data_IF_777170962473
#
_entry.id   IF_777170962473
#
_cell.length_a   1.000
_cell.length_b   1.000
_cell.length_c   1.000
_cell.angle_alpha   90.00
_cell.angle_beta   90.00
_cell.angle_gamma   90.00
#
_symmetry.space_group_name_H-M   'P 1'
#
loop_
_entity.id
_entity.type
_entity.pdbx_description
1 polymer ?
#
# COMPACT_ATOMS: atom_id res chain seq x y z
N UNK A 1 11.83 10.43 -11.70
CA UNK A 1 10.51 10.14 -10.62
C UNK A 1 9.82 9.56 -11.74
N UNK A 2 9.08 8.00 -11.38
CA UNK A 2 8.07 7.93 -12.07
C UNK A 2 7.01 7.30 -10.97
N UNK A 3 6.27 8.25 -9.94
CA UNK A 3 4.91 7.94 -9.54
C UNK A 3 3.28 7.68 -10.33
N UNK A 4 3.45 6.44 -11.01
CA UNK A 4 2.27 6.31 -12.42
C UNK A 4 1.62 5.37 -11.38
N UNK A 5 1.10 5.43 -10.51
CA UNK A 5 0.14 4.93 -9.48
C UNK A 5 -0.98 5.86 -9.41
N UNK A 6 -1.29 6.54 -10.65
CA UNK A 6 -2.94 7.20 -10.44
C UNK A 6 -3.97 6.38 -10.69
N UNK A 7 -4.09 4.64 -10.44
CA UNK A 7 -5.08 3.85 -10.54
C UNK A 7 -6.45 5.25 -9.79
N UNK A 8 -7.17 6.00 -10.80
CA UNK A 8 -7.84 6.43 -10.50
C UNK A 8 -9.59 5.57 -10.21
N UNK A 9 -9.50 4.62 -9.33
CA UNK A 9 -10.61 3.87 -9.42
C UNK A 9 -12.00 4.96 -9.11
N UNK A 10 -12.84 4.28 -9.89
CA UNK A 10 -13.86 4.90 -10.14
C UNK A 10 -15.12 3.89 -9.20
N UNK A 11 -15.83 4.73 -8.16
CA UNK A 11 -16.91 3.64 -7.95
C UNK A 11 -17.95 4.69 -8.10
N UNK A 12 -18.78 3.77 -7.49
CA UNK A 12 -20.37 3.93 -8.10
C UNK A 12 -21.35 4.02 -6.80
N UNK A 13 -21.74 5.36 -6.15
CA UNK A 13 -22.16 5.80 -5.50
C UNK A 13 -23.51 5.29 -4.73
N UNK A 14 -23.40 4.64 -3.48
CA UNK A 14 -24.72 3.48 -3.51
C UNK A 14 -26.19 4.12 -3.29
N UNK A 15 -26.25 5.65 -2.78
CA UNK A 15 -27.26 6.61 -2.55
C UNK A 15 -27.29 7.28 -3.53
N UNK A 16 -26.66 7.63 -4.72
CA UNK A 16 -27.00 8.65 -5.66
C UNK A 16 -26.63 7.75 -7.00
N UNK A 17 -26.46 6.65 -7.06
CA UNK A 17 -25.49 5.70 -8.26
C UNK A 17 -24.60 6.17 -9.56
N UNK A 18 -23.84 7.27 -9.39
CA UNK A 18 -23.42 8.43 -9.54
C UNK A 18 -22.18 7.61 -9.93
N UNK A 19 -21.05 7.96 -10.75
CA UNK A 19 -19.52 7.61 -10.47
C UNK A 19 -18.65 8.52 -9.85
N UNK A 20 -18.11 8.17 -9.11
CA UNK A 20 -17.11 9.15 -7.97
C UNK A 20 -15.94 8.93 -7.93
N UNK A 21 -14.82 9.53 -7.90
CA UNK A 21 -13.57 9.05 -7.02
C UNK A 21 -13.42 8.56 -6.08
N UNK A 22 -12.98 6.89 -5.88
CA UNK A 22 -13.04 5.92 -4.54
C UNK A 22 -12.01 6.62 -3.87
N UNK A 23 -11.33 8.40 -3.94
CA UNK A 23 -10.37 8.67 -3.13
C UNK A 23 -10.77 9.66 -2.05
N UNK A 24 -12.29 9.88 -3.07
CA UNK A 24 -13.43 11.13 -2.39
C UNK A 24 -13.84 10.39 -0.93
N UNK A 25 -13.51 11.09 0.16
CA UNK A 25 -14.95 10.16 1.45
C UNK A 25 -16.00 10.91 1.22
N UNK A 26 -16.37 11.60 0.23
CA UNK A 26 -17.66 11.74 0.43
C UNK A 26 -18.29 11.99 -1.12
N UNK A 27 -19.45 12.22 -1.45
CA UNK A 27 -20.17 12.11 -2.47
C UNK A 27 -20.46 13.58 -3.31
N UNK A 28 -19.40 14.27 -3.78
CA UNK A 28 -20.21 15.87 -4.35
C UNK A 28 -21.44 15.62 -4.54
N UNK A 29 -22.19 14.86 -5.26
CA UNK A 29 -23.52 15.09 -5.77
C UNK A 29 -24.72 14.69 -4.80
N UNK A 30 -24.64 13.96 -3.53
CA UNK A 30 -25.42 13.49 -2.72
C UNK A 30 -25.26 13.82 -1.31
N UNK A 31 -23.84 14.06 -1.19
CA UNK A 31 -23.03 14.53 0.15
C UNK A 31 -22.85 13.04 1.09
N UNK A 32 -23.39 12.24 0.45
CA UNK A 32 -23.15 10.57 1.20
C UNK A 32 -21.71 10.19 1.46
N UNK A 33 -21.50 9.52 2.38
CA UNK A 33 -19.97 9.22 2.83
C UNK A 33 -19.54 7.93 2.06
N UNK A 34 -18.74 7.85 1.57
CA UNK A 34 -18.27 6.94 0.49
C UNK A 34 -17.19 5.75 1.16
N UNK A 35 -17.67 4.47 0.40
CA UNK A 35 -16.63 4.24 1.09
C UNK A 35 -15.17 3.75 0.58
N UNK A 36 -14.64 3.81 1.67
CA UNK A 36 -13.29 4.43 0.79
C UNK A 36 -12.51 2.82 0.82
N UNK A 37 -11.66 2.85 -0.11
CA UNK A 37 -10.93 1.49 -0.57
C UNK A 37 -9.96 1.67 0.57
N UNK A 38 -10.15 0.57 1.06
CA UNK A 38 -8.91 0.32 2.53
C UNK A 38 -7.31 0.61 1.76
N UNK A 39 -6.51 1.28 2.24
CA UNK A 39 -4.90 1.23 1.67
C UNK A 39 -4.62 0.29 2.23
N UNK A 40 -4.60 -1.21 1.15
CA UNK A 40 -4.29 -1.81 1.42
C UNK A 40 -2.85 -1.59 1.48
N UNK A 41 -2.07 -1.68 2.54
CA UNK A 41 -0.47 -1.69 2.22
C UNK A 41 0.33 -3.00 2.26
N UNK A 42 0.12 -3.36 1.72
CA UNK A 42 0.62 -5.16 1.20
C UNK A 42 1.86 -4.54 1.21
N UNK A 43 2.86 -4.44 2.26
CA UNK A 43 4.02 -4.77 2.22
C UNK A 43 3.89 -6.26 2.50
N UNK A 44 4.10 -7.05 1.12
CA UNK A 44 4.05 -8.11 0.84
C UNK A 44 5.38 -8.86 1.26
N UNK A 45 5.20 -9.34 2.69
CA UNK A 45 6.28 -9.95 3.14
C UNK A 45 6.48 -11.45 2.23
N UNK A 46 5.63 -11.92 1.84
CA UNK A 46 5.54 -12.87 0.71
C UNK A 46 6.24 -12.87 -0.72
N UNK A 47 6.33 -11.51 -1.23
CA UNK A 47 7.18 -11.87 -2.25
C UNK A 47 8.99 -11.29 -1.58
N UNK A 48 9.26 -12.04 -1.00
CA UNK A 48 10.31 -12.01 -0.70
C UNK A 48 10.77 -13.79 -0.99
N UNK A 49 11.71 -13.41 -2.13
CA UNK A 49 11.97 -15.20 -2.57
C UNK A 49 12.98 -15.17 -1.53
N UNK A 50 13.34 -17.00 -1.42
CA UNK A 50 14.64 -17.74 -0.35
C UNK A 50 15.73 -16.84 -0.33
N UNK A 51 16.04 -16.16 -1.62
CA UNK A 51 16.84 -15.55 -1.70
C UNK A 51 17.67 -14.23 -0.94
N UNK A 52 16.44 -13.42 -0.83
CA UNK A 52 16.47 -12.39 -0.28
C UNK A 52 16.40 -12.23 1.12
N UNK A 53 15.61 -13.21 1.86
CA UNK A 53 15.40 -13.78 3.11
C UNK A 53 16.87 -13.85 3.08
N UNK A 54 17.68 -14.88 3.09
CA UNK A 54 19.12 -15.58 2.96
C UNK A 54 20.31 -14.14 3.24
N UNK A 55 20.25 -13.25 2.24
CA UNK A 55 20.53 -11.89 2.05
C UNK A 55 20.42 -11.03 3.65
N UNK A 56 18.99 -10.96 3.43
CA UNK A 56 18.54 -10.09 4.77
C UNK A 56 19.16 -10.64 6.02
N UNK A 57 18.92 -12.36 6.47
CA UNK A 57 19.76 -12.47 7.35
C UNK A 57 21.23 -12.26 7.68
N UNK A 58 22.01 -12.90 6.31
CA UNK A 58 23.62 -12.91 6.17
C UNK A 58 23.85 -10.96 6.51
N UNK A 59 22.85 -10.00 6.52
CA UNK A 59 23.67 -8.84 6.64
C UNK A 59 23.57 -8.39 8.23
N UNK A 60 22.67 -8.83 8.32
CA UNK A 60 22.20 -8.68 9.81
C UNK A 60 22.94 -9.23 10.69
N UNK A 61 23.32 -10.20 10.44
CA UNK A 61 24.75 -11.38 11.45
C UNK A 61 26.06 -10.29 11.13
N UNK A 62 26.46 -10.40 9.99
CA UNK A 62 27.54 -9.73 9.61
C UNK A 62 27.72 -8.25 10.65
N UNK A 63 26.51 -7.44 10.35
CA UNK A 63 26.42 -6.14 10.96
C UNK A 63 26.48 -6.15 12.79
N UNK A 64 25.71 -7.55 13.04
CA UNK A 64 25.55 -7.46 14.54
C UNK A 64 27.24 -8.11 15.27
N UNK A 65 27.95 -8.93 14.45
CA UNK A 65 29.26 -9.63 14.70
C UNK A 65 30.08 -8.27 14.52
N UNK A 66 30.00 -7.05 13.84
CA UNK A 66 30.87 -6.14 13.61
C UNK A 66 30.43 -5.58 14.99
N UNK A 67 29.51 -5.32 15.14
CA UNK A 67 29.26 -4.19 16.61
C UNK A 67 30.06 -4.82 17.43
N UNK A 68 29.85 -6.41 17.91
CA UNK A 68 30.32 -6.19 19.14
C UNK A 68 31.67 -7.32 19.18
N UNK A 69 32.66 -7.04 18.13
CA UNK A 69 33.53 -6.67 17.98
C UNK A 69 34.65 -5.65 17.92
N UNK A 70 33.56 -4.35 18.35
CA UNK A 70 34.48 -2.64 17.94
C UNK A 70 34.20 -2.06 19.84
#
# INVERSE_FOLDING_TARGET
>A
MASEDTNEQLITCPNCKRLVPASDKRCPYCGEYLPQPEKEWKFNFSDLTAGEIFLIVLGTIMLLVGLVAV
#
